data_IF_052893699188
#
_entry.id   IF_052893699188
#
_cell.length_a   1.000
_cell.length_b   1.000
_cell.length_c   1.000
_cell.angle_alpha   90.00
_cell.angle_beta   90.00
_cell.angle_gamma   90.00
#
_symmetry.space_group_name_H-M   'P 1'
#
loop_
_entity.id
_entity.type
_entity.pdbx_description
1 polymer ?
#
# COMPACT_ATOMS: atom_id res chain seq x y z
N UNK A 1 -40.35 13.97 -59.38
CA UNK A 1 -40.92 13.28 -58.69
C UNK A 1 -39.56 12.67 -58.11
N UNK A 2 -39.68 12.33 -56.74
CA UNK A 2 -40.07 11.80 -55.13
C UNK A 2 -39.94 10.35 -55.67
N UNK A 3 -39.43 9.31 -54.85
CA UNK A 3 -39.60 8.67 -53.81
C UNK A 3 -38.49 8.03 -53.49
N UNK A 4 -37.50 8.14 -52.58
CA UNK A 4 -37.67 7.95 -51.16
C UNK A 4 -37.53 5.97 -50.50
N UNK A 5 -36.68 5.73 -49.73
CA UNK A 5 -36.66 4.24 -48.91
C UNK A 5 -35.26 3.93 -48.86
N UNK A 6 -34.10 4.11 -47.78
CA UNK A 6 -33.64 4.22 -46.21
C UNK A 6 -34.41 2.43 -46.31
N UNK A 7 -32.67 2.43 -46.07
CA UNK A 7 -32.31 0.71 -44.77
C UNK A 7 -30.56 1.22 -44.42
N UNK A 8 -30.33 1.51 -43.45
CA UNK A 8 -29.90 1.14 -42.46
C UNK A 8 -28.91 0.05 -42.49
N UNK A 9 -27.62 -0.32 -42.20
CA UNK A 9 -27.24 0.04 -40.83
C UNK A 9 -25.66 -0.25 -40.35
N UNK A 10 -24.33 0.74 -40.00
CA UNK A 10 -23.95 0.89 -38.91
C UNK A 10 -22.61 -0.61 -39.57
N UNK A 11 -21.58 0.07 -39.65
CA UNK A 11 -20.30 -0.37 -38.67
C UNK A 11 -19.88 0.50 -38.70
N UNK A 12 -19.46 1.50 -37.72
CA UNK A 12 -18.37 2.22 -37.66
C UNK A 12 -16.87 1.24 -36.81
N UNK A 13 -15.84 1.24 -37.61
CA UNK A 13 -14.61 0.40 -37.32
C UNK A 13 -14.15 1.27 -36.58
N UNK A 14 -14.24 0.70 -35.07
CA UNK A 14 -12.70 0.65 -34.32
C UNK A 14 -11.93 1.86 -34.43
N UNK A 15 -12.60 2.68 -33.30
CA UNK A 15 -12.49 3.78 -33.07
C UNK A 15 -11.63 3.27 -31.86
N UNK A 16 -10.43 2.40 -31.77
CA UNK A 16 -9.65 2.46 -30.97
C UNK A 16 -9.52 3.10 -29.45
N UNK A 17 -10.29 3.26 -28.50
CA UNK A 17 -9.80 4.19 -27.40
C UNK A 17 -8.65 3.30 -27.15
N UNK A 18 -7.37 4.31 -27.32
CA UNK A 18 -6.14 4.21 -27.27
C UNK A 18 -6.32 4.43 -25.43
N UNK A 19 -6.52 3.52 -24.49
CA UNK A 19 -6.37 3.82 -23.24
C UNK A 19 -5.08 4.05 -23.44
N UNK A 20 -4.49 5.01 -22.49
CA UNK A 20 -2.84 5.63 -22.83
C UNK A 20 -2.88 4.88 -21.80
N UNK A 21 -1.88 4.14 -21.86
CA UNK A 21 -1.26 3.18 -21.06
C UNK A 21 -1.15 3.78 -19.71
N UNK A 22 -1.58 2.89 -18.51
CA UNK A 22 -1.05 3.85 -17.45
C UNK A 22 0.43 4.59 -17.71
N UNK A 23 -0.13 5.96 -17.21
CA UNK A 23 2.17 6.55 -17.58
C UNK A 23 2.98 5.67 -16.44
N UNK A 24 4.18 5.08 -16.80
CA UNK A 24 4.79 4.59 -16.00
C UNK A 24 5.67 5.54 -14.95
N UNK A 25 5.10 5.05 -13.46
CA UNK A 25 5.87 6.36 -12.70
C UNK A 25 7.06 6.86 -13.25
N UNK A 26 6.72 8.33 -12.79
CA UNK A 26 7.73 8.96 -12.65
C UNK A 26 9.05 8.29 -12.28
N UNK A 27 10.70 8.15 -12.67
CA UNK A 27 11.81 8.38 -12.10
C UNK A 27 11.92 9.09 -11.12
N UNK A 28 12.35 8.82 -10.11
CA UNK A 28 13.12 9.52 -8.96
C UNK A 28 13.86 11.35 -8.60
N UNK A 29 14.31 10.89 -10.04
CA UNK A 29 14.91 12.39 -10.60
C UNK A 29 14.05 13.18 -11.55
N UNK A 30 13.03 12.71 -11.43
CA UNK A 30 12.00 13.68 -12.42
C UNK A 30 10.79 14.28 -11.38
N UNK A 31 10.86 13.63 -10.21
CA UNK A 31 9.74 14.28 -9.20
C UNK A 31 10.31 15.56 -8.74
N UNK A 32 9.20 16.55 -8.05
CA UNK A 32 9.78 18.03 -7.68
C UNK A 32 10.74 17.65 -6.21
N UNK A 33 11.15 18.64 -5.90
CA UNK A 33 11.86 18.44 -4.94
C UNK A 33 11.27 18.37 -3.13
N UNK A 34 9.68 18.34 -3.06
CA UNK A 34 8.72 18.06 -2.17
C UNK A 34 8.53 16.74 -2.23
N UNK A 35 8.55 15.97 -3.62
CA UNK A 35 8.26 14.96 -3.28
C UNK A 35 9.07 13.56 -3.84
N UNK A 36 10.25 14.14 -3.71
CA UNK A 36 11.81 13.89 -3.44
C UNK A 36 12.00 13.93 -2.00
N UNK A 37 11.72 14.55 -1.67
CA UNK A 37 12.26 14.40 0.22
C UNK A 37 10.89 13.25 0.86
N UNK A 38 9.78 12.69 0.12
CA UNK A 38 9.07 11.80 -0.19
C UNK A 38 9.52 10.59 0.08
N UNK A 39 10.84 10.36 -0.96
CA UNK A 39 10.90 9.38 -1.24
C UNK A 39 11.73 8.41 -0.30
N UNK A 40 12.62 9.19 0.72
CA UNK A 40 13.14 7.83 1.86
C UNK A 40 11.86 7.45 2.84
N UNK A 41 11.07 8.27 3.08
CA UNK A 41 9.76 7.65 3.77
C UNK A 41 8.82 6.38 3.30
N UNK A 42 8.94 6.27 1.95
CA UNK A 42 8.36 5.53 0.87
C UNK A 42 9.33 4.48 1.27
N UNK A 43 10.81 4.35 0.98
CA UNK A 43 11.58 3.36 1.31
C UNK A 43 11.73 2.78 3.12
N UNK A 44 11.79 3.61 3.72
CA UNK A 44 11.45 3.46 5.28
C UNK A 44 10.08 2.45 5.10
N UNK A 45 9.03 3.03 4.88
CA UNK A 45 7.52 2.11 5.01
C UNK A 45 7.85 0.65 4.51
N UNK A 46 8.52 0.22 3.29
CA UNK A 46 8.60 -0.26 2.63
C UNK A 46 9.60 -1.82 3.36
N UNK A 47 10.85 -0.88 3.75
CA UNK A 47 11.54 -1.47 4.96
C UNK A 47 10.88 -2.06 5.88
N UNK A 48 10.34 -1.43 6.27
CA UNK A 48 9.39 -1.70 7.85
C UNK A 48 8.48 -2.53 7.61
N UNK A 49 7.67 -2.85 6.67
CA UNK A 49 6.56 -3.59 6.40
C UNK A 49 7.32 -5.13 6.18
N UNK A 50 8.35 -5.19 5.14
CA UNK A 50 9.09 -6.08 5.27
C UNK A 50 9.49 -6.72 6.47
N UNK A 51 10.13 -6.11 7.69
CA UNK A 51 10.31 -6.61 8.99
C UNK A 51 8.99 -6.91 9.65
N UNK A 52 8.25 -5.80 9.39
CA UNK A 52 7.01 -6.73 10.32
C UNK A 52 6.65 -8.18 9.78
N UNK A 53 6.79 -8.22 8.10
CA UNK A 53 6.48 -9.37 7.70
C UNK A 53 7.25 -10.80 7.94
N UNK A 54 8.52 -10.12 8.53
CA UNK A 54 9.52 -11.44 8.99
C UNK A 54 9.51 -12.05 10.18
N UNK A 55 8.66 -11.24 11.12
CA UNK A 55 8.41 -11.51 12.13
C UNK A 55 7.43 -12.22 12.36
N UNK A 56 6.04 -11.78 11.31
CA UNK A 56 4.76 -12.94 11.37
C UNK A 56 4.83 -13.82 10.69
N UNK A 57 6.03 -13.63 9.99
CA UNK A 57 6.13 -15.23 9.00
C UNK A 57 7.09 -16.65 10.58
N UNK A 58 7.61 -15.93 11.09
CA UNK A 58 8.40 -16.60 12.53
C UNK A 58 7.38 -17.31 13.26
N UNK A 59 5.99 -16.83 13.33
CA UNK A 59 5.05 -17.57 14.00
C UNK A 59 4.25 -18.67 13.36
N UNK A 60 4.31 -19.57 14.48
CA UNK A 60 3.97 -20.87 13.91
C UNK A 60 3.18 -21.65 15.23
N UNK A 61 2.95 -21.02 15.92
CA UNK A 61 1.85 -21.25 17.11
C UNK A 61 1.84 -19.77 18.52
N UNK A 62 1.11 -20.22 19.01
CA UNK A 62 1.16 -19.15 20.50
C UNK A 62 2.10 -18.72 21.25
N UNK A 63 2.78 -19.59 21.12
CA UNK A 63 4.27 -19.33 22.05
C UNK A 63 5.42 -18.29 21.10
N UNK A 64 5.11 -18.76 19.88
CA UNK A 64 6.29 -17.75 19.25
C UNK A 64 5.46 -16.37 18.88
N UNK A 65 3.75 -16.04 18.65
CA UNK A 65 3.32 -15.41 18.55
C UNK A 65 3.71 -14.35 20.03
N UNK A 66 3.51 -14.88 21.05
CA UNK A 66 3.69 -14.28 22.45
C UNK A 66 4.87 -13.51 22.96
N UNK A 67 5.89 -14.26 21.80
CA UNK A 67 7.73 -13.75 21.99
C UNK A 67 7.42 -12.70 20.76
N UNK A 68 6.90 -13.00 19.60
CA UNK A 68 7.05 -11.81 18.81
C UNK A 68 5.90 -10.44 18.76
N UNK A 69 5.16 -10.31 19.76
CA UNK A 69 4.34 -9.20 19.84
C UNK A 69 5.10 -8.29 20.56
N UNK A 70 5.89 -7.97 21.27
CA UNK A 70 6.81 -6.75 21.57
C UNK A 70 7.48 -5.88 20.37
N UNK A 71 8.14 -6.92 20.14
CA UNK A 71 8.70 -6.44 18.26
C UNK A 71 7.93 -6.12 17.23
N UNK A 72 6.58 -6.55 17.07
CA UNK A 72 5.38 -6.15 16.02
C UNK A 72 4.91 -4.78 16.56
N UNK A 73 4.93 -5.05 17.86
CA UNK A 73 4.54 -3.58 18.56
C UNK A 73 5.18 -2.04 18.10
N UNK A 74 6.69 -2.29 18.64
CA UNK A 74 7.57 -1.47 18.41
C UNK A 74 7.74 -0.97 16.63
N UNK A 75 7.55 -1.84 15.77
CA UNK A 75 7.92 -1.84 14.16
C UNK A 75 6.60 -1.14 13.64
N UNK A 76 5.25 -1.72 14.44
CA UNK A 76 4.11 -0.44 14.12
C UNK A 76 3.93 0.62 14.18
N UNK A 77 4.32 1.06 15.75
CA UNK A 77 4.83 2.38 16.29
C UNK A 77 5.55 3.13 15.14
N UNK A 78 6.87 2.79 14.58
CA UNK A 78 7.41 2.92 13.77
C UNK A 78 6.84 3.28 11.99
N UNK A 79 6.24 2.48 11.85
CA UNK A 79 5.19 2.65 10.48
C UNK A 79 4.35 3.89 10.83
N UNK A 80 3.77 3.85 12.35
CA UNK A 80 3.00 5.19 12.58
C UNK A 80 3.74 6.45 12.45
N UNK A 81 4.72 6.50 12.98
CA UNK A 81 5.79 7.49 12.97
C UNK A 81 6.04 8.02 11.84
N UNK A 82 6.56 6.76 10.77
CA UNK A 82 6.21 7.22 9.00
C UNK A 82 5.15 7.98 8.62
N UNK A 83 4.12 7.36 8.72
CA UNK A 83 3.26 7.95 8.38
C UNK A 83 3.18 9.02 8.25
N UNK A 84 2.55 9.73 10.03
CA UNK A 84 2.78 11.11 10.42
C UNK A 84 3.80 12.12 9.80
N UNK A 85 4.92 11.83 9.42
CA UNK A 85 5.51 12.37 8.72
C UNK A 85 5.57 12.56 7.27
N UNK A 86 4.90 11.87 6.50
CA UNK A 86 4.18 11.52 5.65
C UNK A 86 3.45 12.70 5.09
N UNK A 87 2.04 12.51 6.01
CA UNK A 87 1.20 13.03 6.51
C UNK A 87 1.49 14.56 6.27
N UNK A 88 2.37 14.92 7.40
CA UNK A 88 2.58 16.67 7.75
C UNK A 88 3.01 17.45 6.60
N UNK A 89 3.95 16.43 5.80
CA UNK A 89 4.93 16.94 4.47
C UNK A 89 4.15 17.33 3.22
N UNK A 90 3.03 16.05 3.35
CA UNK A 90 1.81 16.16 2.42
C UNK A 90 0.88 17.28 2.63
N UNK A 91 0.26 17.46 3.87
CA UNK A 91 -0.67 18.78 4.05
C UNK A 91 0.05 19.74 3.76
N UNK A 92 1.40 19.86 3.51
CA UNK A 92 1.83 21.30 3.42
C UNK A 92 2.04 21.31 1.49
N UNK A 93 2.09 20.27 1.30
CA UNK A 93 2.42 19.89 -0.38
C UNK A 93 1.43 19.19 -0.50
N UNK A 94 -0.10 18.98 -1.00
CA UNK A 94 -0.76 18.27 -1.81
C UNK A 94 -0.15 17.57 -3.20
N UNK A 95 0.08 18.46 -3.75
CA UNK A 95 0.74 17.80 -5.10
C UNK A 95 1.92 16.82 -5.21
N UNK A 96 2.56 17.16 -4.07
CA UNK A 96 4.07 15.96 -4.21
C UNK A 96 3.21 14.71 -3.67
N UNK A 97 2.19 14.22 -3.10
CA UNK A 97 1.09 13.47 -2.78
C UNK A 97 1.02 12.52 -3.83
N UNK A 98 0.74 13.62 -4.59
CA UNK A 98 0.58 12.91 -6.54
C UNK A 98 1.07 12.30 -6.93
N UNK A 99 2.69 13.17 -7.01
CA UNK A 99 3.63 13.24 -7.96
C UNK A 99 4.24 11.19 -7.40
N UNK A 100 4.15 10.91 -6.11
CA UNK A 100 5.43 10.39 -5.44
C UNK A 100 3.76 9.18 -5.55
N UNK A 101 2.85 9.44 -5.90
CA UNK A 101 1.82 8.17 -5.67
C UNK A 101 2.17 6.76 -6.46
N UNK A 102 2.67 6.92 -8.02
CA UNK A 102 2.94 6.17 -8.75
C UNK A 102 4.05 5.52 -8.08
N UNK A 103 5.42 6.05 -7.99
CA UNK A 103 6.60 5.49 -7.08
C UNK A 103 6.12 4.78 -5.68
N UNK A 104 5.51 5.07 -4.56
CA UNK A 104 4.93 4.71 -3.80
C UNK A 104 4.02 3.61 -3.69
N UNK A 105 3.28 3.48 -5.00
CA UNK A 105 2.81 1.85 -5.19
C UNK A 105 3.04 1.28 -5.77
N UNK A 106 4.41 1.18 -7.01
CA UNK A 106 4.94 0.76 -7.34
C UNK A 106 6.11 0.06 -5.99
N UNK A 107 6.73 0.50 -5.34
CA UNK A 107 7.63 0.30 -4.17
C UNK A 107 6.70 -0.50 -2.99
N UNK A 108 6.06 -0.36 -2.89
CA UNK A 108 4.88 -0.53 -1.58
C UNK A 108 4.45 -1.75 -2.01
N UNK A 109 4.26 -2.14 -3.25
CA UNK A 109 3.07 -3.34 -3.98
C UNK A 109 3.51 -4.51 -3.11
N UNK A 110 5.08 -5.00 -3.19
CA UNK A 110 5.26 -6.40 -2.88
C UNK A 110 5.26 -6.31 -1.23
N UNK A 111 5.96 -5.26 -0.64
CA UNK A 111 5.80 -5.12 0.80
C UNK A 111 4.20 -5.52 1.21
N UNK A 112 3.74 -4.83 0.59
CA UNK A 112 2.26 -4.99 1.30
C UNK A 112 1.39 -6.07 0.81
N UNK A 113 1.70 -6.99 -0.40
CA UNK A 113 1.16 -8.17 -0.68
C UNK A 113 1.88 -9.24 0.38
N UNK A 114 3.20 -9.57 0.40
CA UNK A 114 3.62 -9.99 1.53
C UNK A 114 3.67 -10.17 2.85
N UNK A 115 3.03 -8.89 3.53
CA UNK A 115 2.56 -8.28 4.65
C UNK A 115 1.49 -9.13 4.69
N UNK A 116 0.02 -8.64 4.21
CA UNK A 116 -1.18 -9.58 3.84
C UNK A 116 -1.12 -11.32 4.08
N UNK A 117 -0.13 -11.46 3.15
CA UNK A 117 0.17 -12.79 3.52
C UNK A 117 0.56 -13.68 4.46
N UNK A 118 1.66 -13.01 5.27
CA UNK A 118 1.96 -13.56 6.79
C UNK A 118 0.92 -13.36 7.92
N UNK A 119 0.28 -12.04 7.65
CA UNK A 119 -1.08 -11.85 8.60
C UNK A 119 -1.75 -13.20 8.31
N UNK A 120 -2.31 -13.57 7.02
CA UNK A 120 -3.06 -14.45 6.75
C UNK A 120 -2.24 -15.96 7.25
N UNK A 121 -1.04 -16.37 7.41
CA UNK A 121 -0.48 -17.33 7.73
C UNK A 121 -0.22 -17.40 9.42
N UNK A 122 -0.20 -16.46 9.90
CA UNK A 122 -0.53 -16.30 11.64
C UNK A 122 -2.23 -16.80 11.58
N UNK A 123 -3.24 -16.74 10.88
CA UNK A 123 -3.98 -17.07 11.23
C UNK A 123 -4.01 -18.45 11.17
N UNK A 124 -3.44 -18.92 10.10
CA UNK A 124 -3.80 -20.94 9.65
C UNK A 124 -3.15 -21.42 10.81
N UNK A 125 -1.66 -20.90 11.41
CA UNK A 125 -0.60 -21.42 12.53
C UNK A 125 -1.03 -21.11 13.94
N UNK A 126 -2.58 -20.71 14.29
CA UNK A 126 -3.26 -20.38 15.46
C UNK A 126 -2.61 -19.37 16.38
N UNK A 127 -1.67 -18.13 15.33
CA UNK A 127 -0.82 -16.97 16.14
C UNK A 127 -1.91 -16.79 16.86
N UNK A 128 -3.04 -16.13 16.26
CA UNK A 128 -4.29 -15.22 16.93
C UNK A 128 -4.48 -15.94 18.54
N UNK A 129 -4.31 -17.50 18.86
CA UNK A 129 -4.63 -17.54 20.15
C UNK A 129 -3.97 -16.68 21.20
N UNK A 130 -2.88 -15.58 20.90
CA UNK A 130 -2.05 -15.15 21.38
C UNK A 130 -2.93 -13.69 21.79
N UNK A 131 -3.30 -13.46 23.02
CA UNK A 131 -3.83 -11.84 23.44
C UNK A 131 -2.76 -11.23 23.44
N UNK A 132 -1.59 -11.62 23.19
CA UNK A 132 -0.63 -9.82 23.54
C UNK A 132 -0.44 -9.56 21.99
N UNK A 133 -0.52 -11.03 20.57
CA UNK A 133 -0.42 -10.55 19.48
C UNK A 133 -1.76 -9.64 19.16
N UNK A 134 -3.06 -10.19 19.63
CA UNK A 134 -4.56 -9.34 19.12
C UNK A 134 -4.42 -7.93 19.67
N UNK A 135 -3.69 -7.73 20.65
CA UNK A 135 -3.66 -6.65 21.54
C UNK A 135 -2.68 -5.46 20.63
N UNK A 136 -1.57 -6.49 19.72
CA UNK A 136 -1.10 -5.11 19.40
C UNK A 136 -2.02 -5.09 17.31
N UNK A 137 -2.58 -6.11 17.11
CA UNK A 137 -3.29 -5.86 16.15
C UNK A 137 -4.47 -5.13 16.46
N UNK A 138 -4.80 -4.65 17.51
CA UNK A 138 -6.78 -4.04 17.92
C UNK A 138 -6.18 -2.61 18.40
N UNK A 139 -4.40 -2.10 18.80
CA UNK A 139 -4.34 -1.07 18.71
C UNK A 139 -3.97 -0.48 17.33
N UNK A 140 -3.69 -1.21 16.13
CA UNK A 140 -3.46 -0.82 14.95
C UNK A 140 -5.24 -0.38 14.11
N UNK A 141 -6.18 -0.99 14.95
CA UNK A 141 -7.11 -0.85 14.34
C UNK A 141 -8.03 0.70 14.93
N UNK A 142 -7.80 0.79 16.48
CA UNK A 142 -8.07 1.89 16.44
C UNK A 142 -7.56 2.96 16.29
N UNK A 143 -6.20 3.42 16.19
CA UNK A 143 -5.92 4.04 15.51
C UNK A 143 -6.06 4.70 14.05
N UNK A 144 -6.63 3.69 13.00
CA UNK A 144 -7.04 3.45 12.16
C UNK A 144 -8.18 4.34 11.82
N UNK A 145 -8.96 4.19 12.60
CA UNK A 145 -10.57 4.62 12.58
C UNK A 145 -10.72 6.09 13.60
N UNK A 146 -9.70 6.99 13.92
CA UNK A 146 -9.33 8.38 14.51
C UNK A 146 -8.96 8.86 13.18
#
# INVERSE_FOLDING_TARGET
MKTFLLTTVLAASCAFAQAAAPAAPAAPAELSAEAQALVPFVDEMAACMNQISDRLDSIKDKASADAAAPKLAELFEQLKTIKTKVTEITAKNPDAQLEIQGLASEKLKAPLTRFMQSIANVAINNGYESEALLEVFTSLQEDSAM
#
